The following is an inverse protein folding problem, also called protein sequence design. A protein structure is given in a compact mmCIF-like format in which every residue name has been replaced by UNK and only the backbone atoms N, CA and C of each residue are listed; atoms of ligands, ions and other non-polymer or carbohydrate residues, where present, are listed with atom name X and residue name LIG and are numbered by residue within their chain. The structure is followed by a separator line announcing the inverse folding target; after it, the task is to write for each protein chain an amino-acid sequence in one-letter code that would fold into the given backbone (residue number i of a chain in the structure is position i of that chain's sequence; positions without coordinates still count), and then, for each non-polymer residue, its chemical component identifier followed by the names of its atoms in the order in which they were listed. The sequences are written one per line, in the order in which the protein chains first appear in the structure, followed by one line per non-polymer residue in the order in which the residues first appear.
data_IF_994283490630
#
_entry.id   IF_994283490630
#
_cell.length_a   1.000
_cell.length_b   1.000
_cell.length_c   1.000
_cell.angle_alpha   90.00
_cell.angle_beta   90.00
_cell.angle_gamma   90.00
#
_symmetry.space_group_name_H-M   'P 1'
#
loop_
_entity.id
_entity.type
_entity.pdbx_description
1 polymer ?
#
# COMPACT_ATOMS: atom_id res chain seq x y z
N UNK A 1 -24.18 11.51 -17.17
CA UNK A 1 -24.84 10.30 -16.23
C UNK A 1 -23.86 10.36 -14.89
N UNK A 2 -24.92 11.07 -13.56
CA UNK A 2 -24.71 11.20 -12.06
C UNK A 2 -24.27 10.05 -11.50
N UNK A 3 -23.01 10.52 -10.78
CA UNK A 3 -22.19 9.65 -10.07
C UNK A 3 -23.16 8.52 -9.29
N UNK A 4 -24.86 9.39 -8.78
CA UNK A 4 -25.31 8.37 -7.69
C UNK A 4 -25.68 7.22 -8.89
N UNK A 5 -26.31 7.72 -9.96
CA UNK A 5 -26.85 6.59 -11.71
C UNK A 5 -25.74 5.48 -11.43
N UNK A 6 -24.68 6.12 -11.52
CA UNK A 6 -23.21 4.75 -11.54
C UNK A 6 -23.45 4.06 -10.08
N UNK A 7 -23.32 3.93 -9.39
CA UNK A 7 -23.43 3.76 -7.94
C UNK A 7 -24.75 2.65 -7.75
N UNK A 8 -26.44 2.74 -8.24
CA UNK A 8 -27.05 1.91 -8.32
C UNK A 8 -26.73 1.18 -9.25
N UNK A 9 -26.23 1.63 -10.49
CA UNK A 9 -26.27 0.39 -11.77
C UNK A 9 -25.00 -0.33 -11.39
N UNK A 10 -23.91 0.22 -11.33
CA UNK A 10 -22.95 -0.92 -11.33
C UNK A 10 -22.27 -1.65 -9.87
N UNK A 11 -22.82 -0.65 -8.84
CA UNK A 11 -22.73 -0.80 -7.57
C UNK A 11 -22.95 -2.58 -6.96
N UNK A 12 -23.82 -2.94 -7.49
CA UNK A 12 -23.99 -4.45 -6.78
C UNK A 12 -22.81 -5.87 -7.80
N UNK A 13 -23.03 -5.21 -8.98
CA UNK A 13 -22.08 -6.48 -9.82
C UNK A 13 -20.72 -5.75 -9.84
N UNK A 14 -20.15 -4.90 -9.59
CA UNK A 14 -18.77 -4.78 -9.26
C UNK A 14 -18.68 -5.68 -7.86
N UNK A 15 -19.43 -5.21 -6.68
CA UNK A 15 -19.35 -5.77 -5.29
C UNK A 15 -19.31 -7.05 -5.40
N UNK A 16 -19.81 -8.09 -6.59
CA UNK A 16 -20.35 -9.60 -6.68
C UNK A 16 -18.57 -9.77 -7.86
N UNK A 17 -18.06 -9.06 -8.57
CA UNK A 17 -16.65 -9.82 -9.15
C UNK A 17 -15.82 -9.57 -8.48
N UNK A 18 -15.59 -8.61 -7.77
CA UNK A 18 -14.68 -8.38 -6.57
C UNK A 18 -14.82 -9.71 -5.28
N UNK A 19 -15.46 -9.99 -5.04
CA UNK A 19 -15.79 -10.89 -3.97
C UNK A 19 -15.91 -12.12 -4.51
N UNK A 20 -15.74 -12.17 -5.57
CA UNK A 20 -15.45 -12.78 -6.17
C UNK A 20 -14.16 -13.52 -6.66
N UNK A 21 -13.13 -12.65 -6.18
CA UNK A 21 -11.49 -12.26 -6.07
C UNK A 21 -11.25 -11.81 -7.71
N UNK A 22 -12.10 -11.11 -7.86
CA UNK A 22 -11.80 -10.57 -9.67
C UNK A 22 -11.18 -9.10 -9.36
N UNK A 23 -9.57 -9.01 -9.88
CA UNK A 23 -9.08 -7.66 -9.63
C UNK A 23 -9.87 -6.75 -10.26
N UNK A 24 -10.11 -5.41 -9.43
CA UNK A 24 -10.63 -4.19 -10.00
C UNK A 24 -10.41 -3.87 -11.28
N UNK A 25 -9.39 -4.26 -11.57
CA UNK A 25 -8.68 -3.46 -13.54
C UNK A 25 -9.56 -4.56 -14.32
N UNK A 26 -9.42 -5.63 -14.50
CA UNK A 26 -10.49 -6.67 -14.66
C UNK A 26 -12.13 -6.43 -14.67
N UNK A 27 -12.36 -6.01 -13.33
CA UNK A 27 -13.83 -6.02 -13.56
C UNK A 27 -14.28 -4.58 -14.07
N UNK A 28 -13.39 -3.73 -14.06
CA UNK A 28 -13.69 -2.58 -15.08
C UNK A 28 -14.00 -2.62 -16.06
N UNK A 29 -12.98 -3.73 -17.06
CA UNK A 29 -13.22 -3.88 -18.47
C UNK A 29 -14.76 -4.93 -18.88
N UNK A 30 -15.10 -5.43 -18.07
CA UNK A 30 -16.37 -6.40 -17.80
C UNK A 30 -17.37 -5.59 -17.82
N UNK A 31 -17.29 -4.42 -16.97
CA UNK A 31 -18.24 -3.50 -16.77
C UNK A 31 -18.53 -2.21 -17.88
N UNK A 32 -17.08 -1.53 -18.45
CA UNK A 32 -16.65 -1.12 -19.01
C UNK A 32 -16.77 0.50 -19.11
N UNK A 33 -16.80 0.32 -17.17
CA UNK A 33 -16.30 1.99 -17.06
C UNK A 33 -14.81 2.03 -16.48
N UNK A 34 -14.43 3.14 -16.21
CA UNK A 34 -12.72 3.55 -16.23
C UNK A 34 -12.75 3.43 -14.52
N UNK A 35 -11.14 2.50 -14.46
CA UNK A 35 -10.66 1.73 -13.16
C UNK A 35 -11.23 2.80 -12.06
N UNK A 36 -10.81 3.62 -11.93
CA UNK A 36 -10.90 5.34 -11.23
C UNK A 36 -12.56 5.32 -10.59
N UNK A 37 -12.76 5.03 -11.98
CA UNK A 37 -14.85 5.04 -11.33
C UNK A 37 -15.22 4.21 -10.40
N UNK A 38 -14.86 2.77 -11.06
CA UNK A 38 -15.23 1.83 -10.22
C UNK A 38 -14.74 1.68 -8.70
N UNK A 39 -12.74 2.14 -8.42
CA UNK A 39 -12.75 2.24 -7.38
C UNK A 39 -13.27 3.35 -6.46
N UNK A 40 -14.11 4.57 -6.80
CA UNK A 40 -14.83 5.62 -6.20
C UNK A 40 -16.36 5.17 -6.13
N UNK A 41 -17.34 4.21 -6.99
CA UNK A 41 -18.23 3.89 -6.71
C UNK A 41 -17.98 2.13 -5.50
N UNK A 42 -16.79 1.40 -5.36
CA UNK A 42 -16.42 0.93 -4.01
C UNK A 42 -16.50 1.33 -3.21
N UNK A 43 -15.93 2.63 -2.91
CA UNK A 43 -15.62 3.26 -1.75
C UNK A 43 -16.86 3.73 -1.23
N UNK A 44 -18.27 4.39 -1.99
CA UNK A 44 -19.27 4.89 -2.33
C UNK A 44 -20.25 4.05 -1.05
N UNK A 45 -20.12 2.59 -1.61
CA UNK A 45 -20.99 1.77 -1.06
C UNK A 45 -20.25 0.72 0.05
N UNK A 46 -19.16 1.33 0.69
CA UNK A 46 -18.50 0.91 1.95
C UNK A 46 -17.63 -0.12 1.64
N UNK A 47 -17.58 -0.88 0.29
CA UNK A 47 -17.00 -2.17 0.12
C UNK A 47 -15.23 -1.66 -0.73
N UNK A 48 -14.29 -1.52 0.45
CA UNK A 48 -13.10 -1.17 -0.24
C UNK A 48 -12.00 -2.19 -1.29
N UNK A 49 -12.25 -1.92 -2.38
CA UNK A 49 -11.24 -3.18 -3.27
C UNK A 49 -10.16 -3.16 -3.11
N UNK A 50 -9.74 -4.41 -2.33
CA UNK A 50 -7.86 -4.54 -2.52
C UNK A 50 -7.91 -5.38 -1.46
N UNK A 51 -6.61 -5.65 -1.10
CA UNK A 51 -6.51 -6.67 -0.43
C UNK A 51 -6.42 -5.88 1.35
N UNK A 52 -6.82 -5.99 2.21
CA UNK A 52 -7.17 -5.52 3.37
C UNK A 52 -5.74 -5.05 3.70
N UNK A 53 -4.98 -4.36 3.48
CA UNK A 53 -3.59 -4.30 4.26
C UNK A 53 -3.63 -4.84 5.84
N UNK A 54 -3.24 -5.97 6.10
CA UNK A 54 -3.27 -6.21 7.27
C UNK A 54 -2.45 -5.60 8.32
N UNK A 55 -3.52 -4.60 9.14
CA UNK A 55 -3.40 -3.55 10.32
C UNK A 55 -2.80 -4.05 11.41
N UNK A 56 -3.12 -6.09 11.65
CA UNK A 56 -2.87 -6.90 12.48
C UNK A 56 -1.64 -7.50 12.29
N UNK A 57 -0.69 -7.13 10.93
CA UNK A 57 0.42 -7.66 11.20
C UNK A 57 1.06 -7.74 12.25
N UNK A 58 1.30 -9.15 12.83
CA UNK A 58 1.99 -9.01 14.30
C UNK A 58 3.09 -8.66 13.74
N UNK A 59 3.98 -7.71 14.48
CA UNK A 59 5.48 -7.13 14.13
C UNK A 59 6.48 -8.36 15.23
N UNK A 60 6.72 -9.39 14.49
CA UNK A 60 7.54 -10.40 14.85
C UNK A 60 9.00 -9.94 14.58
N UNK A 61 9.70 -9.25 15.20
CA UNK A 61 10.66 -9.03 15.48
C UNK A 61 11.83 -9.98 15.31
N UNK A 62 11.32 -11.16 16.24
CA UNK A 62 12.78 -12.16 16.26
C UNK A 62 12.47 -12.71 14.92
N UNK A 63 11.23 -13.21 14.09
CA UNK A 63 11.57 -13.17 12.81
C UNK A 63 12.37 -12.94 11.61
N UNK A 64 11.87 -11.45 11.85
CA UNK A 64 12.85 -10.16 10.98
C UNK A 64 14.16 -10.69 11.23
N UNK A 65 14.85 -10.50 12.50
CA UNK A 65 16.30 -10.54 12.95
C UNK A 65 16.75 -12.31 12.28
N UNK A 66 15.92 -13.00 12.75
CA UNK A 66 16.47 -14.60 12.36
C UNK A 66 16.49 -14.77 10.45
N UNK A 67 15.33 -14.34 9.96
CA UNK A 67 15.89 -14.72 8.56
C UNK A 67 16.38 -14.19 8.12
N UNK A 68 16.71 -12.04 8.50
CA UNK A 68 18.05 -11.64 8.24
C UNK A 68 18.99 -12.27 7.90
N UNK A 69 19.57 -12.37 9.38
CA UNK A 69 20.88 -13.38 9.75
C UNK A 69 21.83 -14.41 8.68
N UNK A 70 20.88 -15.01 8.39
CA UNK A 70 21.16 -16.66 7.19
C UNK A 70 21.22 -15.28 5.93
N UNK A 71 20.12 -14.82 5.74
CA UNK A 71 20.27 -14.41 4.20
C UNK A 71 21.08 -13.13 4.01
N UNK A 72 21.12 -12.34 4.63
CA UNK A 72 21.32 -11.05 4.34
C UNK A 72 20.51 -9.88 3.92
N UNK A 73 19.09 -10.21 3.41
CA UNK A 73 18.22 -9.58 2.63
C UNK A 73 16.81 -9.02 3.36
N UNK A 74 17.01 -8.11 3.46
CA UNK A 74 16.24 -7.43 4.25
C UNK A 74 14.50 -7.56 3.81
N UNK A 75 14.63 -7.90 1.95
CA UNK A 75 13.11 -8.03 0.97
C UNK A 75 12.71 -9.35 1.99
N UNK A 76 14.20 -10.67 1.74
CA UNK A 76 13.21 -11.61 2.19
C UNK A 76 12.79 -11.67 3.55
N UNK A 77 13.51 -10.78 4.82
CA UNK A 77 12.63 -10.58 6.22
C UNK A 77 11.42 -10.11 6.19
N UNK A 78 11.30 -8.77 5.33
CA UNK A 78 9.80 -8.03 5.21
C UNK A 78 9.03 -8.87 4.50
N UNK A 79 9.11 -9.62 3.34
CA UNK A 79 8.26 -10.75 3.22
C UNK A 79 8.10 -12.00 4.43
N UNK A 80 8.44 -12.81 4.66
CA UNK A 80 8.43 -13.63 5.87
C UNK A 80 7.89 -13.16 7.21
N UNK A 81 8.49 -12.08 7.35
CA UNK A 81 7.21 -11.46 8.46
C UNK A 81 6.12 -10.61 8.00
N UNK A 82 5.84 -10.50 6.72
CA UNK A 82 4.78 -10.04 6.07
C UNK A 82 4.35 -8.31 6.28
N UNK A 83 5.79 -7.50 6.58
CA UNK A 83 5.88 -6.14 7.01
C UNK A 83 6.23 -5.68 5.43
N UNK A 84 5.69 -4.37 5.72
CA UNK A 84 6.61 -4.02 4.73
C UNK A 84 8.30 -3.30 4.94
N UNK A 85 9.07 -3.63 3.32
CA UNK A 85 10.20 -3.04 3.60
C UNK A 85 11.43 -2.45 4.59
N UNK A 86 10.45 -1.05 4.35
CA UNK A 86 10.86 -0.05 5.53
C UNK A 86 10.81 -0.49 6.97
N UNK A 87 9.83 -1.10 7.21
CA UNK A 87 9.43 -1.47 8.81
C UNK A 87 10.97 -2.42 9.21
N UNK A 88 10.97 -3.65 8.28
CA UNK A 88 11.82 -4.58 8.42
C UNK A 88 13.37 -4.28 8.43
N UNK A 89 13.63 -2.79 7.58
CA UNK A 89 14.41 -2.21 7.77
C UNK A 89 15.56 -1.01 9.02
N UNK A 90 13.97 -0.64 9.45
CA UNK A 90 13.67 0.07 10.75
C UNK A 90 14.32 -0.95 11.88
N UNK A 91 13.49 -2.18 11.79
CA UNK A 91 13.72 -3.26 13.12
C UNK A 91 15.28 -3.49 13.22
N UNK A 92 15.72 -3.96 11.85
CA UNK A 92 17.34 -4.18 11.38
C UNK A 92 18.16 -3.63 11.58
N UNK A 93 18.05 -2.06 12.00
CA UNK A 93 19.21 -1.11 12.36
C UNK A 93 18.58 -0.38 13.56
N UNK A 94 17.43 -0.66 14.11
CA UNK A 94 17.36 -0.94 15.55
C UNK A 94 18.33 -2.22 16.64
N UNK A 95 17.81 -3.13 15.33
CA UNK A 95 18.89 -4.30 16.80
C UNK A 95 20.37 -4.44 15.97
N UNK A 96 20.87 -3.22 15.19
CA UNK A 96 22.44 -2.95 15.11
C UNK A 96 23.19 -4.10 13.71
N UNK A 97 21.86 -4.73 13.25
CA UNK A 97 22.41 -5.58 12.02
C UNK A 97 22.50 -4.89 10.63
N UNK A 98 21.60 -3.58 10.68
CA UNK A 98 21.68 -2.47 9.28
C UNK A 98 22.84 -1.35 9.64
N UNK A 99 23.32 -1.16 8.72
CA UNK A 99 23.87 0.58 9.16
C UNK A 99 22.99 1.61 9.55
N UNK A 100 22.66 2.83 10.13
CA UNK A 100 21.52 3.30 9.91
C UNK A 100 21.54 4.62 8.63
N UNK A 101 22.83 4.29 8.11
CA UNK A 101 23.78 5.00 6.69
C UNK A 101 22.43 4.61 5.39
N UNK A 102 21.81 3.09 5.91
CA UNK A 102 20.74 2.66 4.73
C UNK A 102 19.08 3.23 5.04
N UNK A 103 18.90 3.66 6.54
CA UNK A 103 18.30 4.44 6.63
C UNK A 103 17.47 5.96 6.36
N UNK A 104 18.86 6.44 5.61
CA UNK A 104 18.63 7.48 5.14
C UNK A 104 17.98 8.10 3.62
N UNK A 105 16.91 7.99 4.05
CA UNK A 105 15.71 8.79 3.00
C UNK A 105 16.86 9.19 2.06
N UNK A 106 16.98 8.54 0.62
CA UNK A 106 16.91 9.59 -0.84
C UNK A 106 16.02 9.95 -0.80
N UNK A 107 15.76 10.98 -0.21
CA UNK A 107 14.76 12.66 -0.31
C UNK A 107 15.16 13.45 -1.67
N UNK A 108 13.97 13.82 -2.25
CA UNK A 108 14.92 14.79 -3.05
C UNK A 108 15.22 16.04 -2.12
N UNK A 109 16.22 16.52 -2.29
CA UNK A 109 16.27 17.93 -1.09
C UNK A 109 16.28 19.12 -2.22
N UNK A 110 15.81 18.65 -3.65
CA UNK A 110 15.27 20.31 -4.35
C UNK A 110 13.82 20.08 -4.04
N UNK A 111 13.40 19.40 -4.07
CA UNK A 111 11.68 19.22 -3.67
C UNK A 111 11.13 19.47 -2.78
N UNK A 112 12.36 18.95 -1.46
CA UNK A 112 11.76 19.64 -0.42
C UNK A 112 11.85 21.01 0.00
N UNK A 113 13.09 21.90 -0.41
CA UNK A 113 13.61 23.22 -0.72
C UNK A 113 11.97 24.05 -1.23
N UNK A 114 11.84 23.59 -2.88
CA UNK A 114 10.95 24.72 -3.43
C UNK A 114 9.84 24.21 -2.68
N UNK A 115 9.40 22.88 -2.05
CA UNK A 115 8.17 23.25 -1.24
C UNK A 115 7.94 23.80 -0.10
N UNK A 116 8.85 24.30 0.70
CA UNK A 116 9.09 25.17 1.67
C UNK A 116 9.11 26.62 1.06
N UNK A 117 10.15 27.02 0.79
CA UNK A 117 9.80 28.21 -0.49
C UNK A 117 8.52 28.73 -0.64
N UNK A 118 7.72 27.67 -1.07
CA UNK A 118 6.24 27.89 -1.34
C UNK A 118 5.43 28.01 -0.31
N UNK A 119 5.67 27.13 1.00
CA UNK A 119 4.96 27.73 2.00
C UNK A 119 5.20 29.06 2.45
N UNK A 120 6.36 29.50 2.29
CA UNK A 120 6.67 31.05 3.19
C UNK A 120 6.40 31.41 2.29
N UNK A 121 6.03 31.22 1.07
CA UNK A 121 5.29 32.54 0.02
C UNK A 121 4.05 32.58 0.30
N UNK A 122 3.26 31.18 0.77
CA UNK A 122 1.53 31.49 1.17
C UNK A 122 0.93 30.92 0.25
#
# INVERSE_FOLDING_TARGET
MSFQEDCARFGDELARLVDAGMPVKEAAVVIGIPRQRCYAILRAINRPAGKPRDKNAILDHALIVSTFAPTGSISRAAKASRVAHSVARRILVDAGLVPAEKLKRAGKPEAKRKFLELIDAG
#
